data_IF_685251698506
#
_entry.id   IF_685251698506
#
_cell.length_a   1.000
_cell.length_b   1.000
_cell.length_c   1.000
_cell.angle_alpha   90.00
_cell.angle_beta   90.00
_cell.angle_gamma   90.00
#
_symmetry.space_group_name_H-M   'P 1'
#
loop_
_entity.id
_entity.type
_entity.pdbx_description
1 polymer ?
#
# COMPACT_ATOMS: atom_id res chain seq x y z
N UNK A 1 -30.26 -6.57 -13.99
CA UNK A 1 -30.93 -5.12 -13.44
C UNK A 1 -31.57 -4.89 -11.91
N UNK A 2 -30.70 -4.79 -11.67
CA UNK A 2 -31.26 -4.49 -9.86
C UNK A 2 -31.57 -3.00 -9.77
N UNK A 3 -32.51 -2.24 -9.57
CA UNK A 3 -33.07 -0.50 -9.37
C UNK A 3 -32.17 -0.55 -7.82
N UNK A 4 -31.35 0.52 -7.86
CA UNK A 4 -30.78 1.50 -7.28
C UNK A 4 -31.73 2.53 -6.47
N UNK A 5 -31.53 2.41 -4.97
CA UNK A 5 -32.24 3.22 -4.33
C UNK A 5 -31.48 4.59 -3.97
N UNK A 6 -32.10 5.65 -4.47
CA UNK A 6 -31.30 7.25 -3.94
C UNK A 6 -31.87 7.08 -2.91
N UNK A 7 -30.51 7.07 -1.90
CA UNK A 7 -30.34 7.72 -0.40
C UNK A 7 -30.19 9.12 -0.48
N UNK A 8 -31.09 10.47 -0.52
CA UNK A 8 -31.21 11.44 -0.30
C UNK A 8 -30.22 11.63 1.04
N UNK A 9 -29.12 12.29 1.27
CA UNK A 9 -28.42 12.44 1.95
C UNK A 9 -28.92 14.34 1.80
N UNK A 10 -29.56 15.03 3.46
CA UNK A 10 -29.98 15.51 4.08
C UNK A 10 -29.04 16.54 4.59
N UNK A 11 -28.56 17.55 3.94
CA UNK A 11 -27.48 18.26 4.95
C UNK A 11 -28.06 19.63 5.64
N UNK A 12 -27.69 19.19 7.26
CA UNK A 12 -28.03 20.15 8.09
C UNK A 12 -26.88 21.62 8.42
N UNK A 13 -27.34 22.31 7.92
CA UNK A 13 -26.24 23.36 8.18
C UNK A 13 -26.44 24.35 9.88
N UNK A 14 -25.29 24.44 10.33
CA UNK A 14 -25.31 24.76 11.43
C UNK A 14 -25.11 26.65 11.91
N UNK A 15 -26.17 27.10 12.19
CA UNK A 15 -26.43 28.48 12.08
C UNK A 15 -25.11 29.23 12.87
N UNK A 16 -23.92 29.70 12.34
CA UNK A 16 -23.11 30.87 13.43
C UNK A 16 -23.72 32.04 14.05
N UNK A 17 -23.75 31.99 15.41
CA UNK A 17 -24.15 32.90 16.48
C UNK A 17 -22.63 33.93 16.32
N UNK A 18 -22.66 35.10 15.50
CA UNK A 18 -21.36 36.40 16.17
C UNK A 18 -21.90 36.35 17.53
N UNK A 19 -20.83 36.51 17.87
CA UNK A 19 -20.87 36.99 19.49
C UNK A 19 -19.67 37.93 19.58
N UNK A 20 -19.83 39.08 19.67
CA UNK A 20 -18.91 40.25 20.06
C UNK A 20 -18.53 40.80 21.12
N UNK A 21 -17.92 40.48 21.41
CA UNK A 21 -16.28 41.10 22.69
C UNK A 21 -15.39 41.28 22.53
N UNK A 22 -15.09 42.97 22.40
CA UNK A 22 -13.63 43.79 23.15
C UNK A 22 -13.27 43.63 24.40
N UNK A 23 -12.57 43.30 25.16
CA UNK A 23 -12.00 44.11 25.66
C UNK A 23 -10.44 43.61 25.72
N UNK A 24 -9.33 44.97 25.86
CA UNK A 24 -8.18 44.80 26.08
C UNK A 24 -6.70 44.11 26.86
N UNK A 25 -6.18 43.41 26.86
CA UNK A 25 -5.27 43.21 27.92
C UNK A 25 -3.66 42.91 27.23
N UNK A 26 -2.68 43.46 27.77
CA UNK A 26 -1.62 44.09 27.11
C UNK A 26 -0.42 43.15 26.93
N UNK A 27 -0.06 43.86 25.64
CA UNK A 27 1.23 43.14 25.03
C UNK A 27 2.46 42.67 25.85
N UNK A 28 2.10 40.85 26.22
CA UNK A 28 3.33 40.29 26.28
C UNK A 28 4.08 39.30 25.08
N UNK A 29 4.47 39.85 24.72
CA UNK A 29 4.94 39.29 23.07
C UNK A 29 6.27 38.30 23.22
N UNK A 30 5.75 37.28 23.93
CA UNK A 30 6.42 36.24 23.93
C UNK A 30 6.62 35.31 22.52
N UNK A 31 7.34 35.79 21.62
CA UNK A 31 8.02 34.99 20.90
C UNK A 31 8.13 33.99 20.56
N UNK A 32 7.85 32.91 21.45
CA UNK A 32 8.53 31.54 21.34
C UNK A 32 8.16 30.99 20.59
N UNK A 33 9.51 30.88 20.26
CA UNK A 33 9.77 30.16 18.46
C UNK A 33 9.70 28.75 19.10
N UNK A 34 8.51 28.48 18.67
CA UNK A 34 7.92 26.82 18.70
C UNK A 34 9.52 25.81 18.25
N UNK A 35 10.25 25.43 19.69
CA UNK A 35 11.74 24.25 19.79
C UNK A 35 10.62 22.81 19.39
N UNK A 36 11.11 23.07 18.15
CA UNK A 36 10.41 21.60 17.21
C UNK A 36 12.08 21.04 17.69
N UNK A 37 11.69 20.25 18.40
CA UNK A 37 12.97 19.17 19.17
C UNK A 37 12.38 17.93 17.95
N UNK A 38 12.63 17.62 17.14
CA UNK A 38 12.81 16.22 16.41
C UNK A 38 12.89 14.70 17.13
N UNK A 39 12.42 14.11 17.18
CA UNK A 39 12.73 12.96 17.84
C UNK A 39 13.83 12.28 17.23
N UNK A 40 14.82 12.45 18.05
CA UNK A 40 16.01 11.95 17.58
C UNK A 40 16.20 9.98 17.85
N UNK A 41 14.95 9.98 17.21
CA UNK A 41 15.38 8.05 17.29
C UNK A 41 15.97 7.85 15.57
N UNK A 42 17.38 7.34 15.72
CA UNK A 42 17.84 6.82 14.60
C UNK A 42 16.90 6.17 14.10
N UNK A 43 16.30 6.17 12.57
CA UNK A 43 15.47 5.89 12.13
C UNK A 43 16.31 5.19 10.48
N UNK A 44 16.17 3.92 10.14
CA UNK A 44 16.76 3.42 8.59
C UNK A 44 15.54 3.59 7.80
N UNK A 45 14.95 4.20 6.91
CA UNK A 45 13.43 4.52 5.44
C UNK A 45 13.87 3.47 5.24
N UNK A 46 14.88 2.31 5.09
CA UNK A 46 14.27 1.11 4.62
C UNK A 46 14.48 -0.27 5.18
N UNK A 47 14.28 0.20 6.28
CA UNK A 47 14.37 -1.08 7.60
C UNK A 47 12.92 -1.67 7.16
N UNK A 48 13.33 -3.12 6.88
CA UNK A 48 11.92 -3.82 6.98
C UNK A 48 10.62 -3.66 8.29
N UNK A 49 9.80 -3.39 7.46
CA UNK A 49 8.08 -3.38 8.20
C UNK A 49 7.60 -4.60 8.51
N UNK A 50 7.43 -5.31 9.09
CA UNK A 50 6.83 -6.94 9.16
C UNK A 50 4.93 -5.98 9.37
N UNK A 51 4.44 -6.27 8.24
CA UNK A 51 3.22 -5.72 8.68
C UNK A 51 2.33 -7.51 9.10
N UNK A 52 1.73 -7.02 10.42
CA UNK A 52 1.12 -8.29 10.63
C UNK A 52 -0.21 -8.66 9.88
N UNK A 53 -0.44 -9.95 9.78
CA UNK A 53 -2.06 -9.86 8.81
C UNK A 53 -2.83 -11.14 9.71
N UNK A 54 -4.12 -11.14 9.42
CA UNK A 54 -4.65 -12.51 10.22
C UNK A 54 -5.69 -12.48 9.06
N UNK A 55 -6.33 -14.13 9.39
CA UNK A 55 -6.86 -14.39 7.41
C UNK A 55 -8.35 -13.97 8.61
N UNK A 56 -9.25 -13.32 8.07
CA UNK A 56 -10.76 -12.93 9.10
C UNK A 56 -11.65 -13.17 7.82
N UNK A 57 -12.01 -13.76 6.61
CA UNK A 57 -12.84 -14.14 5.94
C UNK A 57 -12.11 -15.19 4.80
N UNK A 58 -12.17 -16.35 4.87
CA UNK A 58 -11.23 -17.69 4.25
C UNK A 58 -12.23 -17.85 3.16
N UNK A 59 -12.11 -17.32 2.13
CA UNK A 59 -13.15 -17.72 1.16
C UNK A 59 -13.25 -19.23 0.68
N UNK A 60 -11.87 -20.32 0.99
CA UNK A 60 -11.98 -21.54 0.84
C UNK A 60 -10.43 -22.22 1.10
N UNK A 61 -10.68 -23.24 1.84
CA UNK A 61 -9.44 -23.47 2.29
C UNK A 61 -9.19 -25.31 1.44
N UNK A 62 -8.42 -25.60 0.67
CA UNK A 62 -8.10 -26.77 0.10
C UNK A 62 -6.76 -27.33 0.62
N UNK A 63 -6.63 -28.71 0.64
CA UNK A 63 -5.35 -29.63 1.55
C UNK A 63 -5.00 -30.41 0.05
N UNK A 64 -3.73 -30.14 -0.39
CA UNK A 64 -2.90 -31.23 -1.00
C UNK A 64 -3.15 -32.22 -0.74
N UNK A 65 -2.21 -33.46 -1.65
CA UNK A 65 -2.71 -34.73 -0.98
C UNK A 65 -1.18 -35.58 -0.50
N UNK A 66 -0.29 -34.49 -0.18
CA UNK A 66 0.92 -34.18 0.66
C UNK A 66 0.93 -33.51 1.91
N UNK A 67 -0.59 -33.00 2.21
CA UNK A 67 -1.03 -32.51 3.04
C UNK A 67 -0.89 -30.61 3.13
N UNK A 68 -0.13 -30.11 1.98
CA UNK A 68 -0.14 -28.68 2.18
C UNK A 68 -1.49 -28.04 2.15
N UNK A 69 -1.53 -27.42 2.49
CA UNK A 69 -2.74 -26.24 2.83
C UNK A 69 -2.70 -24.76 1.63
N UNK A 70 -3.21 -24.56 1.13
CA UNK A 70 -3.45 -23.89 0.47
C UNK A 70 -5.24 -22.87 0.54
N UNK A 71 -4.94 -21.59 1.12
CA UNK A 71 -6.34 -21.08 1.36
C UNK A 71 -6.46 -19.24 0.79
N UNK A 72 -7.54 -19.39 0.19
CA UNK A 72 -7.76 -18.12 -0.62
C UNK A 72 -8.63 -17.57 0.33
N UNK A 73 -8.37 -16.16 0.28
CA UNK A 73 -8.94 -15.16 1.33
C UNK A 73 -9.40 -13.86 0.86
N UNK A 74 -10.27 -12.95 1.51
CA UNK A 74 -10.56 -11.39 1.22
C UNK A 74 -9.99 -10.63 1.95
N UNK A 75 -9.39 -9.53 1.86
CA UNK A 75 -8.98 -8.23 2.77
C UNK A 75 -10.35 -7.89 2.95
N UNK A 76 -10.43 -7.78 4.34
CA UNK A 76 -11.91 -7.00 4.56
C UNK A 76 -11.59 -5.15 4.19
N UNK A 77 -10.84 -4.92 4.41
CA UNK A 77 -10.38 -3.42 3.91
C UNK A 77 -10.39 -3.06 2.45
N UNK A 78 -9.75 -4.29 1.84
CA UNK A 78 -9.47 -3.84 0.67
C UNK A 78 -10.23 -4.31 -0.68
N UNK A 79 -11.33 -5.04 0.30
CA UNK A 79 -11.57 -6.56 -0.97
C UNK A 79 -10.91 -7.24 -2.10
N UNK A 80 -9.70 -7.29 -1.40
CA UNK A 80 -8.73 -8.08 -2.80
C UNK A 80 -8.07 -9.58 -2.16
N UNK A 81 -8.27 -10.20 -3.07
CA UNK A 81 -7.82 -11.87 -2.57
C UNK A 81 -6.54 -12.08 -2.20
N UNK A 82 -6.45 -12.54 -1.21
CA UNK A 82 -5.71 -13.16 -0.64
C UNK A 82 -5.08 -14.70 -0.49
N UNK A 83 -4.13 -15.08 -1.18
CA UNK A 83 -3.18 -16.50 -1.03
C UNK A 83 -2.52 -16.97 0.00
N UNK A 84 -2.90 -18.11 0.88
CA UNK A 84 -1.31 -18.51 1.84
C UNK A 84 -1.34 -19.94 1.60
N UNK A 85 -0.20 -20.50 1.33
CA UNK A 85 0.38 -21.59 0.75
C UNK A 85 1.24 -22.24 2.40
N UNK A 86 0.72 -23.23 3.07
CA UNK A 86 1.68 -23.74 4.29
C UNK A 86 2.60 -24.48 4.29
N UNK A 87 3.46 -24.19 4.85
CA UNK A 87 4.87 -24.50 5.14
C UNK A 87 5.26 -24.88 6.49
N UNK A 88 5.09 -26.63 6.91
CA UNK A 88 5.18 -26.88 8.07
C UNK A 88 3.93 -26.47 9.48
N UNK A 89 4.36 -25.23 9.73
CA UNK A 89 3.16 -24.86 11.13
C UNK A 89 2.69 -23.62 10.82
N UNK A 90 3.51 -22.88 9.61
CA UNK A 90 2.94 -21.94 8.99
C UNK A 90 2.25 -21.68 7.67
N UNK A 91 1.64 -20.59 7.54
CA UNK A 91 0.49 -20.25 6.41
C UNK A 91 1.63 -18.64 6.01
N UNK A 92 2.10 -19.42 4.78
CA UNK A 92 2.76 -18.14 4.33
C UNK A 92 2.05 -17.24 3.14
N UNK A 93 1.89 -15.84 3.33
CA UNK A 93 1.31 -14.99 2.17
C UNK A 93 2.18 -14.97 0.96
N UNK A 94 1.25 -15.24 -0.38
CA UNK A 94 1.87 -15.68 -1.73
C UNK A 94 1.50 -14.36 -2.26
N UNK A 95 2.69 -14.09 -3.14
CA UNK A 95 2.21 -12.26 -4.09
C UNK A 95 1.28 -12.84 -5.17
N UNK A 96 0.11 -12.00 -5.05
CA UNK A 96 -0.90 -11.97 -6.22
C UNK A 96 -0.85 -11.51 -7.29
N UNK A 97 0.11 -11.96 -8.61
CA UNK A 97 0.06 -11.12 -9.52
C UNK A 97 -1.15 -10.68 -10.37
N UNK A 98 -2.66 -11.42 -10.19
CA UNK A 98 -3.74 -11.37 -10.53
C UNK A 98 -4.86 -11.97 -10.49
N UNK A 99 -5.86 -11.34 -9.93
CA UNK A 99 -7.56 -11.82 -9.52
C UNK A 99 -8.28 -11.81 -10.62
N UNK A 100 -9.26 -12.49 -11.08
CA UNK A 100 -10.66 -12.84 -11.73
C UNK A 100 -11.56 -13.42 -10.98
N UNK A 101 -12.76 -13.41 -11.37
CA UNK A 101 -14.17 -13.77 -10.55
C UNK A 101 -15.10 -13.81 -11.99
N UNK A 102 -15.46 -15.05 -12.44
CA UNK A 102 -16.72 -15.72 -13.05
C UNK A 102 -17.20 -15.98 -12.55
N UNK A 103 -18.62 -15.57 -12.99
CA UNK A 103 -20.04 -16.19 -12.26
C UNK A 103 -20.62 -17.44 -12.78
N UNK A 104 -21.01 -18.61 -12.09
CA UNK A 104 -21.18 -19.87 -12.77
C UNK A 104 -22.73 -19.47 -12.85
N UNK A 105 -23.46 -19.69 -14.16
CA UNK A 105 -24.88 -20.03 -14.17
C UNK A 105 -25.65 -20.59 -13.34
N UNK A 106 -26.28 -19.66 -12.11
CA UNK A 106 -27.21 -19.92 -11.16
C UNK A 106 -26.35 -20.68 -9.88
N UNK A 107 -24.89 -20.93 -9.91
CA UNK A 107 -24.51 -22.26 -9.31
C UNK A 107 -23.56 -21.44 -8.07
N UNK A 108 -22.98 -20.17 -8.35
CA UNK A 108 -21.97 -19.38 -7.71
C UNK A 108 -20.68 -18.83 -8.37
N UNK A 109 -19.75 -18.66 -7.94
CA UNK A 109 -18.66 -17.75 -8.43
C UNK A 109 -17.77 -18.43 -8.35
N UNK A 110 -16.68 -18.42 -9.87
CA UNK A 110 -15.23 -19.07 -9.73
C UNK A 110 -14.23 -18.21 -9.51
N UNK A 111 -13.29 -18.29 -9.02
CA UNK A 111 -12.01 -17.10 -8.56
C UNK A 111 -11.18 -18.38 -9.59
N UNK A 112 -9.80 -17.41 -9.89
CA UNK A 112 -9.01 -17.45 -10.61
C UNK A 112 -8.11 -16.94 -10.24
N UNK A 113 -7.29 -16.85 -9.76
CA UNK A 113 -5.90 -16.36 -8.81
C UNK A 113 -4.35 -16.47 -9.39
N UNK A 114 -3.60 -15.94 -9.64
CA UNK A 114 -2.91 -16.04 -10.01
C UNK A 114 -1.43 -15.49 -8.91
N UNK A 115 -0.58 -16.13 -8.66
CA UNK A 115 0.54 -16.07 -7.37
C UNK A 115 1.82 -16.42 -7.64
N UNK A 116 2.64 -15.56 -6.77
CA UNK A 116 4.33 -16.01 -7.28
C UNK A 116 4.61 -17.07 -6.17
N UNK A 117 5.11 -18.21 -6.60
CA UNK A 117 5.59 -18.69 -5.75
C UNK A 117 7.41 -19.32 -6.26
N UNK A 118 8.10 -18.69 -5.63
CA UNK A 118 9.57 -18.12 -5.66
C UNK A 118 9.31 -17.73 -7.23
N UNK A 119 10.21 -18.60 -8.22
CA UNK A 119 10.30 -18.04 -9.43
C UNK A 119 9.44 -18.42 -10.81
N UNK A 120 7.98 -19.14 -10.05
CA UNK A 120 7.56 -19.33 -10.86
C UNK A 120 6.09 -18.69 -10.84
N UNK A 121 5.01 -18.63 -11.85
CA UNK A 121 3.54 -18.65 -11.75
C UNK A 121 2.72 -19.84 -11.23
N UNK A 122 1.83 -19.48 -10.06
CA UNK A 122 0.84 -20.77 -10.07
C UNK A 122 -0.04 -20.47 -9.83
N UNK A 123 -1.23 -21.00 -10.53
CA UNK A 123 -2.71 -20.26 -10.39
C UNK A 123 -3.88 -21.18 -9.23
N UNK A 124 -4.29 -20.63 -8.36
CA UNK A 124 -5.67 -21.24 -8.05
C UNK A 124 -6.80 -20.83 -8.57
N UNK A 125 -7.75 -22.57 -8.42
CA UNK A 125 -9.19 -21.91 -8.94
C UNK A 125 -9.74 -22.80 -7.87
N UNK A 126 -11.19 -21.82 -7.57
CA UNK A 126 -11.62 -22.06 -6.89
C UNK A 126 -13.18 -21.83 -6.52
N UNK A 127 -14.47 -22.67 -6.64
CA UNK A 127 -15.64 -22.73 -6.88
C UNK A 127 -16.29 -22.39 -5.81
N UNK A 128 -17.05 -21.28 -5.26
CA UNK A 128 -17.68 -20.86 -4.15
C UNK A 128 -19.07 -20.89 -4.45
N UNK A 129 -20.22 -21.47 -3.79
CA UNK A 129 -21.16 -21.32 -3.84
C UNK A 129 -21.89 -20.73 -2.38
N UNK A 130 -23.23 -20.63 -3.10
CA UNK A 130 -23.85 -19.62 -1.17
C UNK A 130 -23.35 -21.20 -0.14
N UNK A 131 -23.31 -22.22 -0.08
CA UNK A 131 -22.94 -22.76 0.80
C UNK A 131 -21.37 -23.12 1.65
N UNK A 132 -20.36 -22.28 0.71
CA UNK A 132 -18.83 -22.65 0.52
C UNK A 132 -18.71 -23.01 -0.32
N UNK A 133 -17.13 -23.38 -0.22
CA UNK A 133 -16.09 -23.74 -1.40
C UNK A 133 -16.55 -25.14 -1.64
N UNK A 134 -16.39 -25.42 -2.93
CA UNK A 134 -17.03 -26.76 -3.56
C UNK A 134 -16.17 -27.34 -4.65
N UNK A 135 -15.40 -26.73 -4.96
CA UNK A 135 -14.11 -27.07 -5.82
C UNK A 135 -12.82 -26.30 -5.52
N UNK A 136 -11.69 -27.00 -5.76
CA UNK A 136 -10.34 -26.15 -5.48
C UNK A 136 -9.41 -27.32 -6.40
N UNK A 137 -8.45 -26.61 -6.83
CA UNK A 137 -7.41 -26.97 -7.26
C UNK A 137 -6.25 -25.69 -7.82
N UNK A 138 -5.05 -26.30 -7.51
CA UNK A 138 -3.67 -25.48 -8.29
C UNK A 138 -3.30 -26.11 -9.37
N UNK A 139 -2.72 -25.29 -9.90
CA UNK A 139 -2.32 -25.62 -11.86
C UNK A 139 -0.77 -24.99 -11.40
N UNK A 140 0.00 -25.55 -12.30
CA UNK A 140 1.48 -25.19 -12.41
C UNK A 140 1.20 -23.78 -13.91
N UNK A 141 2.44 -23.24 -13.72
CA UNK A 141 3.11 -22.30 -15.07
C UNK A 141 1.81 -21.13 -15.54
N UNK A 142 2.99 -20.51 -16.18
CA UNK A 142 2.60 -19.09 -17.20
C UNK A 142 1.78 -19.41 -17.96
N UNK A 143 1.10 -20.78 -18.62
CA UNK A 143 1.00 -21.44 -20.19
C UNK A 143 -0.18 -20.22 -20.50
N UNK A 144 -0.33 -19.67 -21.47
CA UNK A 144 -1.29 -19.19 -22.34
C UNK A 144 -2.70 -19.30 -22.14
N UNK A 145 -3.55 -19.58 -21.19
CA UNK A 145 -4.81 -19.75 -21.12
C UNK A 145 -5.16 -18.24 -20.57
N UNK A 146 -6.31 -17.83 -21.85
CA UNK A 146 -6.87 -16.97 -21.90
C UNK A 146 -7.93 -17.08 -20.83
N UNK A 147 -8.28 -15.69 -19.87
CA UNK A 147 -9.24 -15.72 -18.81
C UNK A 147 -10.32 -16.14 -19.02
N UNK A 148 -10.42 -17.41 -18.19
CA UNK A 148 -12.00 -17.98 -18.27
C UNK A 148 -11.78 -19.52 -19.42
N UNK A 149 -10.82 -19.80 -19.32
CA UNK A 149 -10.46 -20.79 -20.23
C UNK A 149 -10.20 -21.92 -19.17
N UNK A 150 -10.88 -23.18 -19.09
CA UNK A 150 -10.28 -24.54 -18.13
C UNK A 150 -8.86 -24.71 -19.11
N UNK A 151 -8.06 -24.92 -17.72
CA UNK A 151 -7.18 -25.83 -17.74
C UNK A 151 -6.89 -27.02 -18.38
N UNK A 152 -6.20 -27.60 -18.65
CA UNK A 152 -5.84 -29.17 -19.08
C UNK A 152 -5.57 -29.73 -17.59
N UNK A 153 -6.69 -31.16 -17.64
CA UNK A 153 -6.99 -31.46 -16.57
C UNK A 153 -5.48 -32.50 -15.84
N UNK A 154 -4.36 -32.32 -16.54
CA UNK A 154 -3.03 -33.09 -16.01
C UNK A 154 -2.19 -31.64 -15.85
N UNK A 155 -2.29 -30.74 -16.00
CA UNK A 155 -1.65 -29.17 -15.67
C UNK A 155 -2.07 -28.80 -13.88
N UNK A 156 -3.25 -29.76 -13.75
CA UNK A 156 -3.45 -29.43 -12.20
C UNK A 156 -3.84 -30.37 -11.25
N UNK A 157 -3.02 -30.07 -9.97
CA UNK A 157 -3.63 -31.01 -8.76
C UNK A 157 -4.94 -30.91 -8.36
N UNK A 158 -5.76 -31.60 -7.98
CA UNK A 158 -7.42 -31.36 -7.55
C UNK A 158 -7.05 -31.21 -5.59
N UNK A 159 -7.09 -30.17 -5.25
CA UNK A 159 -7.32 -29.86 -3.85
C UNK A 159 -8.52 -30.49 -3.34
N UNK A 160 -8.54 -30.96 -1.72
CA UNK A 160 -9.63 -31.58 -0.86
C UNK A 160 -9.97 -30.39 -0.66
N UNK A 161 -11.14 -29.64 -0.74
CA UNK A 161 -11.58 -28.50 0.52
C UNK A 161 -12.09 -29.25 1.90
N UNK A 162 -11.92 -28.54 2.17
CA UNK A 162 -11.67 -28.49 3.97
C UNK A 162 -12.15 -27.01 4.84
N UNK A 163 -12.49 -27.81 6.07
CA UNK A 163 -13.07 -26.11 6.70
C UNK A 163 -11.91 -25.65 6.74
N UNK A 164 -12.88 -24.32 7.56
CA UNK A 164 -11.42 -22.96 8.55
C UNK A 164 -11.00 -23.87 9.39
N UNK A 165 -11.67 -25.23 10.10
CA UNK A 165 -10.99 -25.88 11.52
C UNK A 165 -9.62 -26.79 11.05
N UNK A 166 -9.59 -26.34 9.78
CA UNK A 166 -7.87 -27.03 9.24
C UNK A 166 -6.78 -25.49 9.41
N UNK A 167 -7.29 -24.62 9.52
CA UNK A 167 -6.05 -23.84 10.34
C UNK A 167 -5.70 -23.34 11.44
N UNK A 168 -6.59 -24.56 12.20
CA UNK A 168 -6.23 -24.08 13.56
C UNK A 168 -4.89 -24.63 14.21
N UNK A 169 -4.17 -23.49 15.19
CA UNK A 169 -2.82 -24.07 15.38
C UNK A 169 -2.04 -23.20 14.05
N UNK A 170 -2.29 -22.85 13.39
CA UNK A 170 -0.72 -22.23 12.10
C UNK A 170 -0.77 -20.87 12.28
N UNK A 171 0.19 -20.52 12.60
CA UNK A 171 0.65 -18.94 12.35
C UNK A 171 0.79 -18.31 10.82
N UNK A 172 0.85 -17.16 10.79
CA UNK A 172 0.10 -16.37 9.98
C UNK A 172 1.56 -15.48 9.31
N UNK A 173 1.97 -15.57 8.41
CA UNK A 173 2.96 -15.02 7.91
C UNK A 173 2.43 -14.08 6.38
N UNK A 174 3.47 -12.92 6.91
CA UNK A 174 2.83 -12.13 5.92
C UNK A 174 4.09 -12.15 4.47
N UNK A 175 3.81 -11.46 3.70
CA UNK A 175 5.31 -11.50 2.71
C UNK A 175 6.33 -10.42 3.22
N UNK A 176 7.28 -10.42 3.09
CA UNK A 176 8.05 -9.39 3.53
C UNK A 176 8.09 -7.90 3.35
N UNK A 177 8.67 -7.42 5.19
CA UNK A 177 8.40 -6.09 4.75
C UNK A 177 9.24 -5.35 3.94
N UNK A 178 9.64 -5.29 2.62
CA UNK A 178 10.76 -4.35 2.11
C UNK A 178 9.52 -3.49 1.87
N UNK A 179 10.71 -2.30 2.03
CA UNK A 179 10.61 -0.61 2.04
C UNK A 179 11.04 -0.79 0.40
N UNK A 180 10.42 0.30 -0.74
CA UNK A 180 10.76 0.60 -1.55
C UNK A 180 10.69 1.95 -1.31
N UNK A 181 11.94 2.69 -2.48
CA UNK A 181 11.60 4.16 -2.47
C UNK A 181 10.78 4.72 -3.30
N UNK A 182 9.96 5.30 -3.39
CA UNK A 182 8.53 5.72 -4.46
C UNK A 182 9.12 6.74 -4.72
N UNK A 183 9.52 7.81 -3.88
CA UNK A 183 10.39 9.53 -4.79
C UNK A 183 11.78 9.35 -3.69
N UNK A 184 12.54 10.31 -4.44
CA UNK A 184 13.72 11.03 -4.60
C UNK A 184 14.47 12.05 -4.65
N UNK A 185 14.46 13.04 -4.54
CA UNK A 185 14.11 14.02 -4.95
C UNK A 185 15.39 15.28 -3.77
N UNK A 186 16.17 15.89 -4.47
CA UNK A 186 17.17 16.82 -3.81
C UNK A 186 16.62 18.58 -4.02
N UNK A 187 16.73 19.48 -3.32
CA UNK A 187 16.85 20.73 -3.38
C UNK A 187 18.17 20.75 -3.91
N UNK A 188 17.89 22.88 -4.27
CA UNK A 188 19.12 23.13 -4.61
C UNK A 188 20.30 23.08 -3.64
N UNK A 189 19.97 23.34 -2.11
CA UNK A 189 20.77 23.62 -0.93
C UNK A 189 21.42 22.07 -0.73
N UNK A 190 20.88 21.30 -1.47
CA UNK A 190 21.86 19.88 -1.13
C UNK A 190 20.99 18.77 -0.28
N UNK A 191 19.74 19.23 0.28
CA UNK A 191 18.93 18.54 0.94
C UNK A 191 18.20 17.64 0.07
N UNK A 192 17.92 16.31 0.99
CA UNK A 192 17.07 14.87 0.02
C UNK A 192 15.81 15.03 0.10
N UNK A 193 14.98 14.99 -0.03
CA UNK A 193 13.44 14.24 0.06
C UNK A 193 13.39 13.20 -0.58
N UNK A 194 13.00 11.82 0.62
CA UNK A 194 12.73 10.12 0.48
C UNK A 194 11.33 10.25 0.83
N UNK A 195 10.65 9.68 -0.04
CA UNK A 195 9.93 8.81 0.41
C UNK A 195 9.28 7.24 -0.23
N UNK A 196 9.26 6.80 1.45
CA UNK A 196 8.78 5.34 0.62
C UNK A 196 7.92 4.85 0.87
N UNK A 197 7.32 3.67 1.02
CA UNK A 197 6.19 3.06 1.08
C UNK A 197 6.56 1.65 1.12
N UNK A 198 5.51 0.42 1.87
CA UNK A 198 5.36 -1.22 1.74
C UNK A 198 5.93 -1.05 0.10
N UNK A 199 6.50 -2.54 -0.37
CA UNK A 199 6.12 -2.99 -1.40
C UNK A 199 5.09 -3.63 -2.14
N UNK A 200 4.61 -4.19 -0.91
CA UNK A 200 3.23 -4.77 -0.68
C UNK A 200 2.00 -4.36 0.32
N UNK A 201 0.78 -4.59 -0.22
CA UNK A 201 -0.22 -3.97 1.08
C UNK A 201 -0.04 -2.66 0.94
N UNK A 202 0.40 -1.74 0.52
CA UNK A 202 0.01 -0.09 0.81
C UNK A 202 -0.97 0.53 0.04
N UNK A 203 -1.58 0.91 0.71
CA UNK A 203 -1.89 2.41 1.09
C UNK A 203 -1.95 3.94 1.20
N UNK A 204 -1.89 4.69 0.53
CA UNK A 204 -1.37 6.26 0.53
C UNK A 204 -1.05 6.52 2.31
N UNK A 205 -1.99 5.98 2.85
CA UNK A 205 -1.32 6.05 4.57
C UNK A 205 -0.52 5.69 5.28
N UNK A 206 0.33 4.88 4.48
CA UNK A 206 1.54 4.19 4.73
C UNK A 206 3.42 4.73 4.03
N UNK A 207 2.99 5.71 3.23
CA UNK A 207 3.90 6.75 3.06
C UNK A 207 4.19 7.27 3.92
N UNK A 208 6.05 7.00 3.97
CA UNK A 208 6.81 7.34 5.34
C UNK A 208 7.40 8.65 4.47
N UNK A 209 7.72 9.88 4.74
CA UNK A 209 8.42 11.11 4.26
C UNK A 209 9.64 11.44 5.25
N UNK A 210 10.85 11.37 4.34
CA UNK A 210 12.13 12.02 4.80
C UNK A 210 12.69 13.13 4.63
N UNK A 211 13.22 13.96 4.85
CA UNK A 211 13.44 15.65 4.77
C UNK A 211 14.87 15.99 5.31
N UNK A 212 15.94 16.08 4.91
CA UNK A 212 17.32 16.37 5.50
C UNK A 212 18.62 16.75 4.68
N UNK A 213 19.57 16.70 5.40
CA UNK A 213 21.04 16.83 4.98
C UNK A 213 21.42 15.42 4.51
N UNK A 214 21.79 14.66 3.60
CA UNK A 214 22.36 13.15 3.63
C UNK A 214 23.19 12.40 5.06
N UNK A 215 22.75 11.77 5.59
CA UNK A 215 22.82 11.32 6.55
C UNK A 215 22.45 11.53 8.05
N UNK A 216 21.35 12.72 8.19
CA UNK A 216 20.76 13.57 8.99
C UNK A 216 19.56 13.62 8.66
N UNK A 217 18.88 12.71 8.10
CA UNK A 217 17.29 12.74 7.52
C UNK A 217 16.45 12.88 8.77
N UNK A 218 15.36 13.28 8.74
CA UNK A 218 14.12 13.45 9.72
C UNK A 218 13.22 13.42 8.93
N UNK A 219 12.52 12.42 9.30
CA UNK A 219 11.09 11.69 9.54
C UNK A 219 10.28 12.62 9.75
N UNK A 220 8.88 13.03 8.71
CA UNK A 220 7.78 13.93 8.70
C UNK A 220 6.69 13.18 9.04
N UNK A 221 5.75 13.55 9.43
CA UNK A 221 4.48 12.44 9.63
C UNK A 221 3.75 13.01 8.17
N UNK A 222 3.51 12.36 7.77
CA UNK A 222 2.57 12.56 5.79
C UNK A 222 1.18 12.87 6.38
N UNK A 223 0.17 13.70 6.16
CA UNK A 223 -0.88 14.14 6.82
C UNK A 223 -2.25 13.96 5.58
N UNK A 224 -1.42 13.65 4.18
CA UNK A 224 -2.22 13.53 3.13
C UNK A 224 -1.35 13.56 1.78
N UNK A 225 -1.82 12.37 0.90
CA UNK A 225 -1.34 11.93 -0.11
C UNK A 225 -2.11 12.11 -1.46
N UNK A 226 -1.97 13.04 -1.98
CA UNK A 226 -3.03 12.89 -3.52
C UNK A 226 -2.26 12.38 -4.68
N UNK A 227 -3.02 11.52 -5.19
CA UNK A 227 -2.34 10.57 -6.80
C UNK A 227 -3.42 11.34 -7.86
N UNK A 228 -2.79 11.65 -8.64
CA UNK A 228 -3.95 12.66 -10.12
C UNK A 228 -3.53 11.45 -10.98
N UNK A 229 -4.84 11.35 -11.75
CA UNK A 229 -4.89 10.30 -12.95
C UNK A 229 -4.55 10.60 -14.46
N UNK A 230 -3.47 11.21 -14.41
CA UNK A 230 -2.52 12.05 -15.43
C UNK A 230 -1.59 11.11 -15.45
N UNK A 231 -1.34 9.75 -15.17
CA UNK A 231 -0.20 9.76 -15.70
C UNK A 231 0.93 8.91 -14.04
N UNK A 232 0.60 9.70 -12.89
CA UNK A 232 1.52 9.78 -12.06
C UNK A 232 1.38 11.13 -10.65
N UNK A 233 1.18 11.73 -10.76
CA UNK A 233 1.47 12.99 -10.42
C UNK A 233 1.18 12.90 -8.84
N UNK A 234 1.52 13.39 -7.95
CA UNK A 234 1.43 13.33 -6.78
C UNK A 234 2.31 14.00 -6.02
N UNK A 235 1.08 14.65 -5.12
CA UNK A 235 1.01 15.80 -3.69
C UNK A 235 1.13 15.22 -2.65
N UNK A 236 1.97 15.28 -1.75
CA UNK A 236 2.03 14.93 -0.38
C UNK A 236 2.41 16.19 0.49
N UNK A 237 1.64 16.27 1.58
CA UNK A 237 1.04 17.23 2.62
C UNK A 237 1.73 16.51 3.53
N UNK A 238 2.70 17.42 4.35
CA UNK A 238 3.25 16.78 5.94
C UNK A 238 3.49 17.81 6.49
N UNK A 239 3.42 17.42 8.17
CA UNK A 239 3.98 18.37 9.33
C UNK A 239 5.51 18.95 9.26
N UNK A 240 5.74 20.04 9.57
CA UNK A 240 7.40 20.63 9.61
C UNK A 240 7.43 21.15 10.69
N UNK A 241 8.71 21.79 11.48
CA UNK A 241 8.58 22.73 12.46
C UNK A 241 8.60 23.93 12.07
N UNK A 242 8.07 24.47 10.61
CA UNK A 242 7.67 26.01 10.48
C UNK A 242 6.15 25.69 9.88
N UNK A 243 5.31 24.67 10.30
CA UNK A 243 4.11 24.27 9.51
C UNK A 243 3.60 23.42 8.58
N UNK A 244 2.65 23.50 8.30
CA UNK A 244 2.78 22.35 7.06
C UNK A 244 3.60 22.99 5.68
N UNK A 245 4.35 21.63 5.34
CA UNK A 245 4.55 21.77 3.98
C UNK A 245 3.87 20.70 3.12
N UNK A 246 4.27 21.10 1.42
CA UNK A 246 3.88 20.06 0.20
C UNK A 246 4.95 20.32 -0.42
N UNK A 247 4.80 18.88 -1.17
CA UNK A 247 5.83 18.39 -2.11
C UNK A 247 5.29 18.26 -3.13
N UNK A 248 5.81 18.50 -4.67
CA UNK A 248 5.26 17.86 -5.90
C UNK A 248 5.83 17.29 -6.45
N UNK A 249 5.44 15.94 -7.05
CA UNK A 249 6.24 15.26 -8.26
C UNK A 249 5.14 14.97 -9.15
N UNK A 250 5.70 15.23 -10.44
CA UNK A 250 5.22 15.54 -11.89
C UNK A 250 4.84 13.30 -12.12
N UNK A 251 5.32 12.39 -11.23
CA UNK A 251 5.89 10.91 -12.00
C UNK A 251 6.46 10.30 -10.68
N UNK A 252 6.34 9.19 -10.16
CA UNK A 252 6.72 7.99 -9.38
C UNK A 252 7.74 7.27 -9.98
N UNK A 253 9.14 6.87 -8.93
CA UNK A 253 10.41 6.57 -9.74
C UNK A 253 10.27 5.32 -10.36
N UNK A 254 8.97 4.33 -10.74
CA UNK A 254 9.02 3.41 -11.58
C UNK A 254 8.14 3.66 -12.80
N UNK A 255 7.89 4.72 -13.01
CA UNK A 255 7.60 5.74 -14.57
C UNK A 255 8.34 5.29 -15.87
N UNK A 256 7.93 5.08 -16.97
CA UNK A 256 8.62 4.71 -18.42
C UNK A 256 10.06 5.86 -18.40
N UNK A 257 10.68 5.40 -19.18
CA UNK A 257 11.92 5.66 -19.46
C UNK A 257 11.61 7.41 -20.70
N UNK A 258 11.82 8.01 -20.46
CA UNK A 258 11.34 9.56 -21.60
C UNK A 258 9.97 10.03 -20.90
N UNK A 259 9.59 9.86 -19.81
CA UNK A 259 8.90 11.02 -18.52
C UNK A 259 9.37 12.30 -18.23
N UNK A 260 8.59 13.25 -18.53
CA UNK A 260 9.35 14.67 -18.35
C UNK A 260 8.85 14.91 -16.86
N UNK A 261 10.74 15.19 -16.14
CA UNK A 261 10.58 15.15 -14.76
C UNK A 261 10.65 17.09 -14.45
N UNK A 262 11.10 17.53 -15.24
CA UNK A 262 11.30 18.91 -14.73
C UNK A 262 9.73 19.38 -14.22
N UNK A 263 9.50 20.40 -13.08
CA UNK A 263 8.55 20.70 -12.35
C UNK A 263 8.12 20.01 -10.63
N UNK A 264 9.05 19.80 -10.34
CA UNK A 264 8.94 18.99 -9.30
C UNK A 264 9.15 19.87 -8.08
N UNK A 265 8.47 20.06 -7.31
CA UNK A 265 8.26 21.32 -6.25
C UNK A 265 8.24 21.14 -4.76
N UNK A 266 8.30 21.97 -4.02
CA UNK A 266 8.70 22.12 -2.45
C UNK A 266 7.42 23.19 -1.73
N UNK A 267 6.62 23.32 -1.27
CA UNK A 267 6.19 24.88 -0.61
C UNK A 267 6.32 24.40 0.94
N UNK A 268 7.14 25.55 1.52
CA UNK A 268 6.66 25.86 3.14
C UNK A 268 6.16 26.69 3.73
N UNK A 269 5.52 26.13 4.33
CA UNK A 269 4.09 27.17 4.79
C UNK A 269 2.45 27.43 4.27
N UNK A 270 2.49 26.40 3.64
CA UNK A 270 1.21 26.16 3.74
C UNK A 270 0.91 26.83 1.58
N UNK A 271 -0.08 27.13 0.81
CA UNK A 271 -0.32 27.67 -0.36
C UNK A 271 0.47 29.11 -0.58
N UNK A 272 0.51 29.47 0.24
CA UNK A 272 1.54 31.03 0.29
C UNK A 272 2.83 31.29 0.83
N UNK A 273 3.82 30.08 0.93
CA UNK A 273 4.91 29.67 0.96
C UNK A 273 5.58 29.94 -0.45
N UNK A 274 6.68 29.71 -0.38
CA UNK A 274 7.88 29.63 -0.98
C UNK A 274 8.03 29.06 -1.73
N UNK A 275 7.99 28.48 -3.47
CA UNK A 275 8.08 27.49 -4.03
C UNK A 275 9.34 27.17 -4.36
N UNK A 276 10.07 26.38 -4.02
CA UNK A 276 11.25 25.15 -4.16
C UNK A 276 11.43 24.56 -4.75
N UNK A 277 12.24 25.09 -5.83
CA UNK A 277 12.21 24.15 -7.27
C UNK A 277 13.13 22.76 -6.62
N UNK A 278 12.27 21.42 -6.67
CA UNK A 278 13.16 20.21 -6.02
C UNK A 278 13.67 19.38 -7.82
N UNK A 279 15.07 19.09 -8.27
CA UNK A 279 15.36 17.93 -8.69
C UNK A 279 15.18 16.71 -8.55
N UNK A 280 14.29 15.50 -8.93
CA UNK A 280 14.36 14.57 -8.71
C UNK A 280 15.62 14.11 -9.06
N UNK A 281 15.90 12.65 -8.70
CA UNK A 281 17.34 11.99 -8.71
C UNK A 281 16.79 10.15 -9.39
N UNK A 282 17.56 10.32 -10.08
CA UNK A 282 17.32 9.05 -11.13
C UNK A 282 17.26 7.45 -10.01
N UNK A 283 16.68 6.27 -10.11
CA UNK A 283 16.96 5.49 -9.38
C UNK A 283 18.42 4.70 -9.30
N UNK A 284 19.25 5.08 -10.17
CA UNK A 284 20.62 4.75 -10.07
C UNK A 284 21.59 5.85 -9.17
N UNK A 285 20.86 6.85 -8.61
CA UNK A 285 21.22 8.19 -7.66
C UNK A 285 21.32 7.60 -6.47
N UNK A 286 20.86 6.84 -5.97
CA UNK A 286 20.78 6.02 -4.81
C UNK A 286 21.64 4.92 -4.81
N UNK A 287 22.23 4.67 -3.01
CA UNK A 287 22.49 3.54 -3.23
C UNK A 287 22.03 2.95 -1.69
N UNK A 288 20.95 1.96 -2.30
CA UNK A 288 19.94 1.24 -0.99
C UNK A 288 20.76 1.23 0.08
N UNK A 289 22.32 0.66 -0.17
CA UNK A 289 23.02 0.15 0.99
C UNK A 289 23.76 1.60 1.81
N UNK A 290 23.70 2.58 1.12
CA UNK A 290 24.17 3.75 1.46
C UNK A 290 24.18 4.32 2.75
N UNK A 291 25.23 5.25 3.27
CA UNK A 291 24.89 5.75 4.73
C UNK A 291 23.46 6.80 4.44
N UNK A 292 23.01 7.44 3.00
CA UNK A 292 22.69 8.75 2.69
C UNK A 292 21.25 9.01 3.41
N UNK A 293 20.50 7.95 3.62
CA UNK A 293 19.43 7.56 4.03
C UNK A 293 18.79 7.84 6.02
N UNK A 294 20.12 7.68 6.67
CA UNK A 294 20.48 7.56 8.01
C UNK A 294 20.11 8.68 8.78
N UNK A 295 18.92 8.46 9.86
CA UNK A 295 18.11 9.53 10.50
C UNK A 295 19.09 9.58 11.79
N UNK A 296 19.78 10.57 12.14
CA UNK A 296 20.15 11.21 13.42
C UNK A 296 19.36 10.64 14.83
#
# INVERSE_FOLDING_TARGET
MRTGNLCTLLVLLPALALGAACDGGEDGESTGEKECTPATTSCDPLAPRETSITIDKPLAVGKAADGQLFVLAEDSEHAEELVFVSDGSTLIRKKVLGAGIMGLAGEGDRYEVSYADGDEERRLFVDVKPTGASNMKVCDGEALWGKGQEPPADACQPLTVVGEEALDGYEVQSLPGTMLVEYYAKVADGTLIVVVRPEHDCGYEDFRLFWGEPGKMIEHKVLNVVRFSDGGTTDITFETCQGVAFVHFNNSLTADDGVDWSGCYLHIGGSDGDEIEVTRMGEDAYDPNGKEFLCL
#
